data_IF_024553747425
#
_entry.id   IF_024553747425
#
_cell.length_a   1.000
_cell.length_b   1.000
_cell.length_c   1.000
_cell.angle_alpha   90.00
_cell.angle_beta   90.00
_cell.angle_gamma   90.00
#
_symmetry.space_group_name_H-M   'P 1'
#
loop_
_entity.id
_entity.type
_entity.pdbx_description
1 polymer ?
#
# COMPACT_ATOMS: atom_id res chain seq x y z
N UNK A 1 31.60 32.21 12.88
CA UNK A 1 31.52 32.23 14.29
C UNK A 1 30.79 31.63 14.99
N UNK A 2 31.39 30.24 15.58
CA UNK A 2 31.39 29.37 16.58
C UNK A 2 29.57 28.55 16.67
N UNK A 3 29.68 27.36 17.06
CA UNK A 3 30.33 26.62 17.42
C UNK A 3 30.22 25.27 17.74
N UNK A 4 30.74 24.26 17.27
CA UNK A 4 30.10 22.40 17.28
C UNK A 4 30.00 22.06 18.75
N UNK A 5 29.05 21.04 18.82
CA UNK A 5 28.84 20.60 20.12
C UNK A 5 28.53 18.58 19.72
N UNK A 6 29.47 18.17 19.67
CA UNK A 6 29.47 16.71 19.86
C UNK A 6 29.34 16.23 21.21
N UNK A 7 27.97 15.35 21.30
CA UNK A 7 28.80 14.22 22.25
C UNK A 7 28.66 13.09 21.98
N UNK A 8 29.56 12.20 22.74
CA UNK A 8 29.97 11.15 22.67
C UNK A 8 29.18 10.63 23.77
N UNK A 9 28.34 9.20 24.18
CA UNK A 9 28.00 8.23 24.73
C UNK A 9 28.37 6.93 24.80
N UNK A 10 29.40 6.55 25.96
CA UNK A 10 29.87 5.60 25.64
C UNK A 10 29.42 4.12 26.29
N UNK A 11 29.44 2.89 25.85
CA UNK A 11 29.95 1.38 25.46
C UNK A 11 29.84 1.09 27.19
N UNK A 12 29.03 0.23 27.73
CA UNK A 12 28.94 -1.12 28.95
C UNK A 12 28.46 -1.91 28.44
N UNK A 13 29.14 -3.15 28.28
CA UNK A 13 29.28 -4.35 28.18
C UNK A 13 28.76 -4.93 29.72
N UNK A 14 28.18 -5.76 30.00
CA UNK A 14 28.30 -6.66 31.65
C UNK A 14 27.78 -8.36 30.66
N UNK A 15 28.46 -9.35 30.75
CA UNK A 15 28.28 -10.49 30.81
C UNK A 15 28.15 -10.54 31.99
N UNK A 16 27.52 -12.00 31.99
CA UNK A 16 27.47 -12.83 32.69
C UNK A 16 27.07 -14.61 32.74
N UNK A 17 27.80 -15.70 32.76
CA UNK A 17 27.39 -16.53 32.89
C UNK A 17 27.33 -17.09 34.15
N UNK A 18 26.18 -18.57 33.87
CA UNK A 18 26.62 -19.76 34.91
C UNK A 18 25.57 -20.72 34.29
N UNK A 19 26.62 -21.64 34.64
CA UNK A 19 25.45 -23.19 34.16
C UNK A 19 25.07 -24.03 35.40
N UNK A 20 24.23 -25.00 34.56
CA UNK A 20 23.46 -25.59 36.37
C UNK A 20 22.95 -26.82 35.72
N UNK A 21 23.72 -28.15 35.20
CA UNK A 21 23.50 -29.22 34.94
C UNK A 21 22.78 -29.90 36.37
N UNK A 22 21.60 -30.91 36.11
CA UNK A 22 20.99 -31.82 37.07
C UNK A 22 19.64 -32.11 36.99
N UNK A 23 19.79 -33.88 36.09
CA UNK A 23 18.89 -34.82 36.19
C UNK A 23 19.30 -35.58 37.40
N UNK A 24 18.49 -36.71 37.94
CA UNK A 24 17.49 -37.32 37.67
C UNK A 24 15.67 -38.04 38.13
N UNK A 25 15.33 -38.53 37.51
CA UNK A 25 14.11 -38.96 37.50
C UNK A 25 14.19 -40.30 39.02
N UNK A 26 13.60 -41.15 39.45
CA UNK A 26 12.57 -42.07 39.13
C UNK A 26 11.03 -41.91 40.04
N UNK A 27 9.63 -41.95 39.18
CA UNK A 27 8.87 -43.33 39.83
C UNK A 27 8.20 -43.08 41.14
N UNK A 28 6.42 -42.56 40.75
CA UNK A 28 5.65 -43.72 41.43
C UNK A 28 4.60 -43.14 41.02
N UNK A 29 3.46 -43.51 40.01
CA UNK A 29 1.53 -44.37 40.72
C UNK A 29 1.07 -43.19 41.67
N UNK A 30 0.15 -42.87 41.27
CA UNK A 30 -1.08 -42.89 41.06
C UNK A 30 -2.40 -41.94 40.64
N UNK A 31 -3.28 -42.92 39.70
CA UNK A 31 -4.38 -42.07 39.64
C UNK A 31 -5.69 -42.33 40.62
N UNK A 32 -7.09 -42.10 40.53
CA UNK A 32 -7.74 -41.03 39.66
C UNK A 32 -8.09 -39.92 40.29
N UNK A 33 -8.80 -38.62 39.74
CA UNK A 33 -9.76 -38.57 39.80
C UNK A 33 -10.10 -37.24 39.01
N UNK A 34 -11.11 -37.24 37.91
CA UNK A 34 -12.31 -36.69 37.22
C UNK A 34 -11.95 -35.27 37.84
N UNK A 35 -11.58 -33.93 37.11
CA UNK A 35 -12.78 -32.81 37.62
C UNK A 35 -12.47 -32.25 36.29
N UNK A 36 -13.70 -31.81 34.97
CA UNK A 36 -13.68 -31.55 33.80
C UNK A 36 -13.82 -30.02 33.81
N UNK A 37 -12.48 -29.56 33.87
CA UNK A 37 -12.39 -28.04 33.76
C UNK A 37 -12.51 -27.57 32.41
N UNK A 38 -13.70 -27.16 31.90
CA UNK A 38 -13.93 -27.05 30.12
C UNK A 38 -12.93 -25.47 30.15
N UNK A 39 -11.40 -25.58 29.69
CA UNK A 39 -10.84 -24.44 29.18
C UNK A 39 -11.86 -23.99 28.01
N UNK A 40 -12.52 -22.72 27.99
CA UNK A 40 -12.69 -22.05 26.95
C UNK A 40 -11.85 -21.77 25.61
N UNK A 41 -11.99 -22.40 24.90
CA UNK A 41 -10.57 -22.24 23.81
C UNK A 41 -11.50 -20.65 23.31
N UNK A 42 -10.42 -19.82 23.49
CA UNK A 42 -11.05 -18.06 23.20
C UNK A 42 -10.42 -18.59 21.82
N UNK A 43 -11.64 -18.78 20.76
CA UNK A 43 -11.38 -18.34 19.35
C UNK A 43 -11.01 -16.94 19.40
N UNK A 44 -9.75 -16.93 19.30
CA UNK A 44 -8.94 -15.65 18.48
C UNK A 44 -9.99 -15.15 17.09
N UNK A 45 -10.92 -14.62 17.00
CA UNK A 45 -11.07 -13.97 15.86
C UNK A 45 -10.46 -13.64 15.23
N UNK A 46 -10.26 -14.49 13.99
CA UNK A 46 -9.11 -14.20 13.04
C UNK A 46 -10.05 -12.81 12.63
N UNK A 47 -8.81 -11.61 12.40
CA UNK A 47 -9.31 -10.68 11.50
C UNK A 47 -9.72 -10.69 10.03
N UNK A 48 -10.63 -10.15 9.68
CA UNK A 48 -11.42 -10.47 8.25
C UNK A 48 -10.28 -10.34 7.12
N UNK A 49 -10.28 -11.46 6.45
CA UNK A 49 -9.36 -10.74 4.91
C UNK A 49 -10.17 -10.90 3.88
N UNK A 50 -11.38 -10.48 3.97
CA UNK A 50 -12.39 -9.41 2.70
C UNK A 50 -13.34 -8.96 3.39
N UNK A 51 -13.82 -7.77 3.23
CA UNK A 51 -15.13 -7.20 3.01
C UNK A 51 -16.70 -8.03 2.75
N UNK A 52 -17.19 -7.52 3.35
CA UNK A 52 -18.82 -8.01 2.37
C UNK A 52 -18.56 -7.30 1.00
N UNK A 53 -19.10 -8.29 -0.02
CA UNK A 53 -19.06 -8.16 -1.22
C UNK A 53 -20.12 -6.88 -1.60
N UNK A 54 -19.50 -6.17 -2.49
CA UNK A 54 -20.56 -4.94 -3.26
C UNK A 54 -20.85 -5.23 -4.70
N UNK A 55 -21.48 -4.82 -5.22
CA UNK A 55 -21.90 -4.43 -6.51
C UNK A 55 -21.51 -3.86 -7.51
N UNK A 56 -20.19 -4.55 -8.44
CA UNK A 56 -20.00 -3.12 -9.20
C UNK A 56 -20.03 -2.45 -10.01
N UNK A 57 -19.75 -1.03 -9.66
CA UNK A 57 -20.06 -0.02 -10.75
C UNK A 57 -19.14 -0.22 -12.46
N UNK A 58 -19.73 0.14 -13.43
CA UNK A 58 -19.30 0.18 -14.59
C UNK A 58 -18.90 1.59 -14.81
N UNK A 59 -18.61 2.42 -13.64
CA UNK A 59 -18.51 3.96 -14.24
C UNK A 59 -18.04 4.50 -12.69
N UNK A 60 -17.07 5.25 -13.49
CA UNK A 60 -16.11 6.33 -12.01
C UNK A 60 -16.98 7.51 -11.98
N UNK A 61 -17.81 7.97 -12.73
CA UNK A 61 -18.43 9.21 -12.59
C UNK A 61 -19.09 10.38 -10.97
N UNK A 62 -19.13 8.63 -10.37
CA UNK A 62 -19.69 9.37 -8.77
C UNK A 62 -18.58 9.70 -8.11
N UNK A 63 -17.13 9.87 -8.40
CA UNK A 63 -15.96 9.94 -7.64
C UNK A 63 -15.98 11.44 -7.77
N UNK A 64 -15.58 12.20 -6.86
CA UNK A 64 -15.26 13.53 -7.05
C UNK A 64 -14.25 13.64 -6.43
N UNK A 65 -13.19 14.56 -7.45
CA UNK A 65 -11.62 15.35 -7.15
C UNK A 65 -12.03 16.56 -7.20
N UNK A 66 -11.30 17.09 -6.40
CA UNK A 66 -10.92 18.54 -5.91
C UNK A 66 -9.74 18.69 -5.63
N UNK A 67 -8.83 20.18 -5.60
CA UNK A 67 -7.38 20.12 -5.64
C UNK A 67 -6.72 20.26 -7.11
N UNK A 68 -5.96 21.46 -7.11
CA UNK A 68 -5.35 21.80 -7.96
C UNK A 68 -4.27 20.95 -8.55
N UNK A 69 -3.58 20.18 -9.84
CA UNK A 69 -2.43 19.85 -9.71
C UNK A 69 -1.07 20.18 -8.97
N UNK A 70 -0.45 19.32 -8.62
CA UNK A 70 0.84 19.47 -7.82
C UNK A 70 0.07 19.73 -6.33
N UNK A 71 -1.01 19.96 -6.16
CA UNK A 71 -1.92 19.62 -4.70
C UNK A 71 -2.28 18.78 -4.09
N UNK A 72 -2.24 18.67 -2.94
CA UNK A 72 -2.52 17.16 -2.20
C UNK A 72 -3.84 16.62 -3.16
N UNK A 73 -4.94 16.36 -3.33
CA UNK A 73 -6.08 15.92 -3.45
C UNK A 73 -7.12 15.54 -2.62
N UNK A 74 -8.33 16.13 -2.54
CA UNK A 74 -9.95 15.83 -2.06
C UNK A 74 -10.35 14.52 -2.53
N UNK A 75 -10.46 13.34 -2.20
CA UNK A 75 -11.30 11.98 -2.88
C UNK A 75 -12.62 12.53 -2.35
N UNK A 76 -13.31 12.08 -2.66
CA UNK A 76 -15.13 12.00 -2.52
C UNK A 76 -15.86 11.12 -3.17
N UNK A 77 -16.89 9.86 -2.75
CA UNK A 77 -17.57 9.14 -3.31
C UNK A 77 -18.66 8.48 -1.84
N UNK A 78 -19.46 7.93 -2.62
CA UNK A 78 -19.99 6.70 -1.55
C UNK A 78 -19.77 5.75 -1.29
N UNK A 79 -19.56 5.55 0.17
CA UNK A 79 -18.83 4.00 0.34
C UNK A 79 -20.25 3.49 0.66
N UNK A 80 -19.99 2.07 0.86
CA UNK A 80 -19.17 1.04 0.00
C UNK A 80 -18.76 1.11 -1.49
N UNK A 81 -17.85 1.43 -2.40
CA UNK A 81 -17.92 1.15 -3.60
C UNK A 81 -16.55 0.40 -4.04
N UNK A 82 -17.47 -0.11 -5.40
CA UNK A 82 -16.51 -1.40 -5.82
C UNK A 82 -16.67 -1.17 -7.66
N UNK A 83 -16.16 -1.72 -8.22
CA UNK A 83 -15.73 -1.22 -9.52
C UNK A 83 -15.03 -3.06 -10.26
N UNK A 84 -15.68 -3.01 -11.97
CA UNK A 84 -15.92 -3.98 -12.24
C UNK A 84 -14.73 -4.38 -13.07
N UNK A 85 -13.97 -3.08 -13.57
CA UNK A 85 -12.72 -3.29 -14.02
C UNK A 85 -11.55 -1.62 -14.09
N UNK A 86 -10.51 -1.97 -14.10
CA UNK A 86 -9.67 -0.33 -13.89
C UNK A 86 -10.45 0.30 -15.08
N UNK A 87 -10.34 1.69 -14.12
CA UNK A 87 -10.79 2.43 -15.35
C UNK A 87 -10.05 4.02 -15.18
N UNK A 88 -9.44 4.54 -16.07
CA UNK A 88 -9.16 5.97 -15.58
C UNK A 88 -9.82 7.22 -16.40
N UNK A 89 -9.36 8.48 -15.95
CA UNK A 89 -10.32 9.41 -16.74
C UNK A 89 -9.37 10.80 -15.96
N UNK A 90 -8.62 11.28 -16.94
CA UNK A 90 -7.85 12.66 -16.74
C UNK A 90 -8.47 13.50 -16.28
N UNK A 91 -8.43 14.55 -15.30
CA UNK A 91 -9.28 15.45 -14.84
C UNK A 91 -8.47 16.74 -15.24
N UNK A 92 -7.13 16.68 -14.84
CA UNK A 92 -6.00 18.08 -15.57
C UNK A 92 -5.14 17.36 -16.89
N UNK A 93 -5.36 17.97 -17.88
CA UNK A 93 -4.59 17.62 -19.28
C UNK A 93 -3.13 18.17 -18.91
N UNK A 94 -2.25 16.66 -19.15
CA UNK A 94 -0.77 17.82 -19.30
C UNK A 94 -0.11 17.90 -21.29
N UNK A 95 0.76 18.27 -20.92
CA UNK A 95 0.97 18.26 -22.32
C UNK A 95 2.68 17.54 -23.02
N UNK A 96 3.19 17.26 -22.13
CA UNK A 96 4.39 16.59 -21.72
C UNK A 96 4.41 14.61 -23.02
N UNK A 97 5.19 14.09 -22.81
CA UNK A 97 5.46 13.02 -23.45
C UNK A 97 4.72 11.83 -22.40
N UNK A 98 4.08 11.26 -24.01
CA UNK A 98 3.36 9.94 -23.27
C UNK A 98 4.28 9.13 -22.50
N UNK A 99 3.24 8.47 -22.01
CA UNK A 99 3.82 7.18 -20.42
C UNK A 99 3.31 6.06 -21.46
N UNK A 100 4.45 5.25 -21.33
CA UNK A 100 4.48 4.16 -21.82
C UNK A 100 4.80 2.90 -20.75
N UNK A 101 3.98 1.50 -21.40
CA UNK A 101 3.58 0.53 -20.38
C UNK A 101 5.31 0.30 -19.84
N UNK A 102 6.77 0.53 -20.30
CA UNK A 102 7.84 0.31 -19.89
C UNK A 102 8.66 1.08 -18.92
N UNK A 103 7.67 2.70 -19.05
CA UNK A 103 8.27 3.24 -18.63
C UNK A 103 8.56 3.80 -16.82
N UNK A 104 9.63 4.31 -16.44
CA UNK A 104 9.94 5.00 -14.68
C UNK A 104 8.98 6.13 -15.08
N UNK A 105 7.67 6.13 -14.05
CA UNK A 105 7.44 7.74 -13.54
C UNK A 105 7.38 7.86 -12.20
N UNK A 106 8.07 9.19 -12.80
CA UNK A 106 8.02 10.25 -11.36
C UNK A 106 6.82 10.79 -10.85
N UNK A 107 5.78 10.68 -10.11
CA UNK A 107 4.48 10.74 -9.93
C UNK A 107 4.18 11.51 -7.84
N UNK A 108 3.36 12.29 -7.74
CA UNK A 108 2.72 12.02 -6.31
C UNK A 108 0.98 11.65 -6.55
N UNK A 109 0.54 10.75 -5.77
CA UNK A 109 -0.19 10.22 -5.63
C UNK A 109 -1.14 9.99 -4.32
N UNK A 110 -2.07 9.71 -4.21
CA UNK A 110 -2.87 9.21 -3.30
C UNK A 110 -3.81 8.06 -3.50
N UNK A 111 -3.92 6.98 -2.59
CA UNK A 111 -4.99 6.26 -2.81
C UNK A 111 -6.08 6.18 -1.42
N UNK A 112 -7.41 6.15 -2.02
CA UNK A 112 -8.70 5.61 -0.91
C UNK A 112 -8.90 4.23 -1.29
N UNK A 113 -9.41 3.69 -0.18
CA UNK A 113 -10.03 2.06 -0.42
C UNK A 113 -11.51 2.35 -0.45
N UNK A 114 -11.64 1.81 -1.68
CA UNK A 114 -13.32 1.99 -2.25
C UNK A 114 -14.24 1.24 -1.23
N UNK A 115 -13.72 0.50 -0.13
CA UNK A 115 -14.69 0.02 0.78
C UNK A 115 -15.27 0.92 1.80
N UNK A 116 -14.16 1.67 2.82
CA UNK A 116 -13.99 2.06 3.61
C UNK A 116 -14.19 3.86 3.27
N UNK A 117 -13.75 4.03 2.27
CA UNK A 117 -13.10 5.84 2.04
C UNK A 117 -11.62 6.02 2.81
N UNK A 118 -11.29 4.91 3.27
CA UNK A 118 -10.13 5.64 4.15
C UNK A 118 -8.62 5.85 3.15
N UNK A 119 -8.07 7.00 3.37
CA UNK A 119 -6.59 6.47 2.68
C UNK A 119 -5.71 5.90 3.50
N UNK A 120 -5.15 5.02 2.57
CA UNK A 120 -4.38 3.90 3.02
C UNK A 120 -2.43 4.30 2.39
N UNK A 121 -2.79 5.74 2.07
CA UNK A 121 -1.56 6.05 1.08
C UNK A 121 -1.64 7.12 0.58
N UNK A 122 -0.63 8.25 0.38
CA UNK A 122 -0.59 9.35 0.26
C UNK A 122 1.12 9.65 -0.03
N UNK A 123 1.48 9.94 -1.54
CA UNK A 123 3.34 10.23 -1.08
C UNK A 123 3.55 11.88 -0.54
N UNK A 124 1.92 12.98 -0.68
CA UNK A 124 2.17 13.97 -0.14
C UNK A 124 1.87 14.34 1.19
N UNK A 125 1.36 13.10 1.65
CA UNK A 125 2.07 13.37 3.21
C UNK A 125 3.16 12.82 3.39
N UNK A 126 4.09 12.14 2.59
CA UNK A 126 5.43 12.27 3.01
C UNK A 126 6.18 13.19 2.69
N UNK A 127 5.81 14.46 1.60
CA UNK A 127 6.23 15.51 1.25
C UNK A 127 7.21 15.35 0.34
N UNK A 128 7.45 13.85 -0.34
CA UNK A 128 8.15 13.56 -1.75
C UNK A 128 7.20 12.98 -2.62
N UNK A 129 7.73 13.24 -3.89
CA UNK A 129 7.51 12.27 -4.96
C UNK A 129 7.61 10.82 -5.33
N UNK A 130 7.40 9.82 -5.95
CA UNK A 130 7.63 8.13 -5.88
C UNK A 130 7.80 8.54 -7.34
N UNK A 131 9.36 7.46 -7.74
CA UNK A 131 9.49 7.14 -8.56
C UNK A 131 9.70 5.51 -8.97
N UNK A 132 8.58 5.14 -9.88
CA UNK A 132 7.73 3.65 -10.14
C UNK A 132 8.01 3.52 -11.37
N UNK A 133 8.46 2.08 -11.40
CA UNK A 133 8.72 1.32 -12.62
C UNK A 133 6.74 0.67 -13.05
N UNK A 134 6.40 1.22 -13.88
CA UNK A 134 5.49 0.47 -14.81
C UNK A 134 5.15 -1.22 -14.72
N UNK A 135 6.40 -1.44 -15.25
CA UNK A 135 6.82 -2.88 -14.99
C UNK A 135 6.41 -3.36 -13.31
N UNK A 136 6.41 -2.78 -12.68
CA UNK A 136 6.65 -3.50 -11.52
C UNK A 136 5.94 -2.94 -10.18
N UNK A 137 4.30 -2.30 -10.59
CA UNK A 137 3.64 -2.05 -9.98
C UNK A 137 2.27 -2.91 -10.29
N UNK A 138 1.76 -2.74 -9.52
CA UNK A 138 0.13 -3.46 -9.35
C UNK A 138 -0.78 -3.14 -11.05
N UNK A 139 -0.99 -4.19 -11.53
CA UNK A 139 -1.72 -3.85 -13.03
C UNK A 139 -2.69 -3.21 -12.96
N UNK A 140 -3.87 -2.52 -11.96
CA UNK A 140 -4.67 -1.18 -12.55
C UNK A 140 -3.49 0.21 -12.69
N UNK A 141 -2.30 0.52 -12.23
CA UNK A 141 -1.95 1.42 -12.09
C UNK A 141 -0.86 1.12 -13.83
N UNK A 142 -0.07 0.45 -14.30
CA UNK A 142 -0.06 0.30 -15.00
C UNK A 142 -1.09 0.61 -16.03
N UNK A 143 -2.25 -0.69 -16.63
CA UNK A 143 -3.46 -0.03 -17.23
C UNK A 143 -3.89 1.32 -16.53
N UNK A 144 -3.88 1.65 -15.59
CA UNK A 144 -4.23 3.41 -15.62
C UNK A 144 -3.37 4.52 -16.16
N UNK A 145 -2.10 4.57 -16.28
CA UNK A 145 -1.20 5.17 -16.47
C UNK A 145 -1.06 5.17 -17.73
N UNK A 146 -0.86 3.90 -18.34
CA UNK A 146 -0.45 3.73 -20.04
C UNK A 146 -1.06 5.05 -20.91
N UNK A 147 -0.61 5.17 -21.90
CA UNK A 147 -1.19 6.12 -23.04
C UNK A 147 -1.87 7.68 -22.02
N UNK A 148 -1.07 7.89 -20.90
CA UNK A 148 -1.49 9.36 -20.12
C UNK A 148 -0.15 10.15 -20.68
N UNK A 149 -0.06 11.61 -19.87
CA UNK A 149 0.93 12.41 -20.78
C UNK A 149 1.80 13.17 -19.33
N UNK A 150 2.85 13.36 -19.00
CA UNK A 150 3.73 14.38 -17.94
C UNK A 150 2.84 15.35 -17.80
N UNK A 151 2.54 15.82 -16.41
CA UNK A 151 1.57 17.00 -16.43
C UNK A 151 -0.10 16.52 -16.55
N UNK A 152 -0.32 15.09 -16.38
CA UNK A 152 -1.68 14.55 -16.51
C UNK A 152 -1.85 14.85 -14.78
N UNK A 153 -2.98 15.09 -14.58
CA UNK A 153 -3.67 14.64 -13.11
C UNK A 153 -4.39 13.57 -13.77
N UNK A 154 -4.63 12.45 -13.40
CA UNK A 154 -5.42 10.95 -13.40
C UNK A 154 -6.15 10.55 -12.14
N UNK A 155 -7.39 10.45 -12.36
CA UNK A 155 -8.26 9.45 -11.41
C UNK A 155 -8.12 8.28 -11.69
N UNK A 156 -8.01 7.24 -11.25
CA UNK A 156 -7.83 5.47 -11.52
C UNK A 156 -8.42 4.88 -9.91
N UNK A 157 -9.53 4.38 -10.98
CA UNK A 157 -10.46 2.60 -10.16
C UNK A 157 -10.28 1.96 -10.60
N UNK A 158 -9.54 0.76 -9.69
CA UNK A 158 -9.29 -0.74 -9.71
C UNK A 158 -10.01 -1.80 -9.13
N UNK A 159 -10.36 -2.81 -9.70
CA UNK A 159 -10.79 -3.98 -8.65
C UNK A 159 -9.26 -4.39 -7.98
N UNK A 160 -9.73 -5.26 -6.79
CA UNK A 160 -9.04 -5.76 -5.94
C UNK A 160 -7.60 -7.00 -6.73
N UNK A 161 -8.51 -6.97 -7.50
CA UNK A 161 -8.02 -8.62 -8.76
C UNK A 161 -6.82 -8.05 -9.52
N UNK A 162 -7.02 -6.43 -10.01
CA UNK A 162 -5.52 -5.97 -10.78
C UNK A 162 -5.12 -4.73 -9.66
N UNK A 163 -4.90 -5.22 -8.27
CA UNK A 163 -4.59 -4.06 -7.23
C UNK A 163 -3.64 -5.35 -6.16
N UNK A 164 -4.16 -5.67 -5.22
CA UNK A 164 -3.77 -6.42 -4.53
C UNK A 164 -4.39 -7.80 -3.77
N UNK A 165 -5.15 -8.63 -4.71
CA UNK A 165 -5.84 -9.81 -4.15
C UNK A 165 -4.98 -10.95 -4.20
N UNK A 166 -3.73 -10.61 -5.75
CA UNK A 166 -3.00 -11.87 -5.47
C UNK A 166 -1.92 -12.03 -4.44
N UNK A 167 -1.95 -11.17 -3.74
CA UNK A 167 -0.74 -10.12 -2.22
C UNK A 167 -1.68 -11.18 -1.05
N UNK A 168 -3.12 -11.19 -1.27
CA UNK A 168 -3.57 -11.57 -0.17
C UNK A 168 -4.29 -10.38 0.55
N UNK A 169 -4.03 -8.92 0.11
CA UNK A 169 -4.56 -7.35 0.19
C UNK A 169 -2.99 -7.01 0.61
N UNK A 170 -3.16 -5.87 1.56
CA UNK A 170 -1.42 -5.26 2.21
C UNK A 170 -1.93 -5.64 3.92
N UNK A 171 -0.28 -5.90 4.07
CA UNK A 171 0.16 -6.53 5.43
C UNK A 171 -0.42 -6.11 6.56
N UNK A 172 -0.52 -4.22 6.40
CA UNK A 172 -1.26 -3.89 7.32
C UNK A 172 -3.02 -3.92 7.64
N UNK A 173 -3.10 -4.41 6.72
CA UNK A 173 -4.81 -4.77 7.41
C UNK A 173 -5.72 -3.66 6.50
N UNK A 174 -4.73 -2.65 6.11
CA UNK A 174 -5.85 -1.40 5.53
C UNK A 174 -6.53 -1.44 3.79
N UNK A 175 -6.08 -2.70 2.78
CA UNK A 175 -6.67 -3.25 1.78
C UNK A 175 -7.01 -4.37 2.07
N UNK A 176 -8.16 -5.45 1.93
CA UNK A 176 -8.14 -6.63 2.24
C UNK A 176 -8.73 -6.95 0.84
N UNK A 177 -8.33 -8.11 0.52
CA UNK A 177 -9.13 -9.05 -0.48
C UNK A 177 -10.26 -8.69 -0.99
N UNK A 178 -10.64 -8.02 -2.40
CA UNK A 178 -11.42 -7.81 -2.98
C UNK A 178 -11.78 -6.23 -3.03
N UNK A 179 -11.58 -5.94 -2.19
CA UNK A 179 -11.24 -4.38 -2.16
C UNK A 179 -10.90 -3.55 -3.29
N UNK A 180 -11.91 -2.88 -3.99
CA UNK A 180 -11.60 -1.36 -5.29
C UNK A 180 -10.89 -0.32 -4.20
N UNK A 181 -9.76 -0.09 -5.55
CA UNK A 181 -8.59 1.29 -4.86
C UNK A 181 -9.09 2.00 -5.97
N UNK A 182 -9.18 3.57 -5.36
CA UNK A 182 -9.11 4.46 -5.79
C UNK A 182 -8.05 5.45 -5.70
N UNK A 183 -7.15 6.01 -6.47
CA UNK A 183 -6.30 6.61 -6.76
C UNK A 183 -6.06 7.99 -7.63
N UNK A 184 -5.67 9.00 -7.01
CA UNK A 184 -5.35 10.19 -7.81
C UNK A 184 -3.95 10.39 -8.09
N UNK A 185 -3.40 10.49 -9.24
CA UNK A 185 -2.18 10.63 -9.57
C UNK A 185 -1.71 12.12 -10.41
N UNK A 186 -0.90 12.56 -9.67
CA UNK A 186 -0.26 13.43 -10.97
C UNK A 186 1.27 13.20 -11.43
N UNK A 187 1.36 13.49 -12.69
CA UNK A 187 2.20 12.29 -13.77
C UNK A 187 3.37 13.58 -13.21
N UNK A 188 4.67 13.52 -12.84
CA UNK A 188 5.39 14.71 -12.69
C UNK A 188 6.44 14.79 -14.03
N UNK A 189 7.08 13.38 -14.39
CA UNK A 189 7.83 13.39 -14.89
C UNK A 189 8.31 11.52 -15.70
N UNK A 190 8.98 11.34 -16.76
CA UNK A 190 9.26 10.17 -17.06
C UNK A 190 10.30 10.25 -17.25
N UNK A 191 11.53 8.89 -16.96
CA UNK A 191 12.54 8.59 -16.89
C UNK A 191 12.77 7.76 -18.26
N UNK A 192 13.49 8.12 -19.20
CA UNK A 192 13.80 7.02 -20.26
C UNK A 192 14.89 6.26 -19.63
N UNK A 193 15.11 5.49 -18.77
CA UNK A 193 15.70 4.89 -18.21
C UNK A 193 16.11 3.39 -19.16
N UNK A 194 17.23 3.72 -20.03
CA UNK A 194 17.65 2.55 -20.36
C UNK A 194 18.43 0.87 -19.23
N UNK A 195 18.14 -0.06 -19.61
CA UNK A 195 17.85 -1.17 -19.16
C UNK A 195 19.22 -1.13 -18.28
N UNK A 196 20.19 -0.64 -18.88
CA UNK A 196 21.54 -0.57 -18.43
C UNK A 196 21.99 0.73 -17.14
N UNK A 197 21.14 1.53 -17.23
CA UNK A 197 21.35 2.82 -16.09
C UNK A 197 22.08 3.94 -16.96
N UNK A 198 21.76 4.11 -17.88
CA UNK A 198 22.47 5.20 -19.05
C UNK A 198 21.47 6.20 -19.06
N UNK A 199 21.45 7.62 -18.42
CA UNK A 199 20.55 8.38 -18.96
C UNK A 199 21.09 9.17 -20.31
N UNK A 200 20.19 8.58 -20.99
CA UNK A 200 20.03 9.94 -22.70
C UNK A 200 19.44 10.86 -22.12
N UNK A 201 20.62 11.59 -22.46
CA UNK A 201 19.97 13.55 -22.13
C UNK A 201 19.83 13.72 -23.85
N UNK A 202 18.61 14.47 -24.03
CA UNK A 202 18.25 14.28 -25.30
C UNK A 202 19.11 15.68 -25.89
#
# INVERSE_FOLDING_TARGET
MRLKAALLVPAACLLLALAGCGSPSPSASASPSADSSATASESASAAPTAHPSVAPSSTIDGIKVTGDFGAEPTISFTTPFAIDQTRSKVLVAGKGPEVTATNYVDINYKGVNGYTGETFDSSWSRGTSVQLSLQGVVAGFQKGLTGKHVGDRVLIAMPGSDGYDSSGGSSDGSILIGDTLVFVVDILDIDYQSPHGTTLTP
#
